data_IF_191597284014
#
_entry.id   IF_191597284014
#
_cell.length_a   1.000
_cell.length_b   1.000
_cell.length_c   1.000
_cell.angle_alpha   90.00
_cell.angle_beta   90.00
_cell.angle_gamma   90.00
#
_symmetry.space_group_name_H-M   'P 1'
#
loop_
_entity.id
_entity.type
_entity.pdbx_description
1 polymer ?
#
# COMPACT_ATOMS: atom_id res chain seq x y z
N UNK A 1 25.64 6.01 -4.99
CA UNK A 1 24.55 6.91 -3.93
C UNK A 1 22.85 5.99 -3.52
N UNK A 2 23.21 5.43 -2.62
CA UNK A 2 22.38 4.13 -2.35
C UNK A 2 20.98 4.89 -2.38
N UNK A 3 20.51 6.06 -1.39
CA UNK A 3 19.06 6.79 -1.95
C UNK A 3 18.38 6.36 -3.09
N UNK A 4 19.60 6.52 -4.14
CA UNK A 4 19.20 6.54 -5.43
C UNK A 4 18.99 5.57 -5.89
N UNK A 5 19.99 4.34 -5.83
CA UNK A 5 19.33 3.20 -6.35
C UNK A 5 18.42 2.57 -5.18
N UNK A 6 18.03 2.69 -4.80
CA UNK A 6 16.48 2.38 -3.57
C UNK A 6 15.00 2.95 -4.86
N UNK A 7 15.62 3.93 -4.76
CA UNK A 7 14.36 4.67 -6.18
C UNK A 7 14.55 4.07 -7.49
N UNK A 8 15.13 3.74 -8.09
CA UNK A 8 15.29 3.52 -9.24
C UNK A 8 15.11 1.73 -8.94
N UNK A 9 15.27 0.84 -8.21
CA UNK A 9 15.04 -0.84 -7.96
C UNK A 9 13.54 -0.87 -7.25
N UNK A 10 13.06 0.04 -6.52
CA UNK A 10 11.67 0.31 -6.15
C UNK A 10 11.94 -0.51 -4.59
N UNK A 11 13.17 -0.60 -4.11
CA UNK A 11 13.06 -1.32 -2.97
C UNK A 11 12.62 -0.72 -1.41
N UNK A 12 11.44 -1.96 -0.99
CA UNK A 12 10.92 -2.05 -0.47
C UNK A 12 11.12 -1.59 1.33
N UNK A 13 12.56 -2.14 1.11
CA UNK A 13 13.63 -1.87 2.64
C UNK A 13 13.34 -0.53 3.14
N UNK A 14 14.12 0.35 2.42
CA UNK A 14 14.23 2.04 2.37
C UNK A 14 12.38 2.38 2.35
N UNK A 15 11.52 1.64 2.80
CA UNK A 15 9.79 2.46 2.41
C UNK A 15 10.12 2.86 3.85
N UNK A 16 10.02 4.33 3.58
CA UNK A 16 9.20 4.94 4.79
C UNK A 16 10.96 5.61 5.86
N UNK A 17 12.02 5.23 4.65
CA UNK A 17 13.16 5.06 5.52
C UNK A 17 13.74 7.25 4.69
N UNK A 18 12.96 7.10 4.10
CA UNK A 18 13.39 8.61 2.77
C UNK A 18 12.26 8.25 1.93
N UNK A 19 11.99 9.70 1.61
CA UNK A 19 11.26 10.50 0.62
C UNK A 19 12.20 11.03 -0.73
N UNK A 20 11.89 11.08 -1.73
CA UNK A 20 12.75 12.03 -2.76
C UNK A 20 11.43 13.20 -3.51
N UNK A 21 11.50 13.88 -3.85
CA UNK A 21 11.24 15.20 -4.53
C UNK A 21 11.80 15.34 -5.71
N UNK A 22 11.12 15.72 -6.50
CA UNK A 22 11.47 16.05 -8.06
C UNK A 22 10.86 17.55 -8.21
N UNK A 23 12.20 17.89 -8.71
CA UNK A 23 12.05 19.53 -9.15
C UNK A 23 11.36 19.94 -9.97
N UNK A 24 11.05 19.56 -10.95
CA UNK A 24 10.39 19.46 -11.45
C UNK A 24 8.74 19.92 -12.09
N UNK A 25 8.79 18.59 -11.19
CA UNK A 25 6.63 18.61 -10.40
C UNK A 25 6.50 18.91 -9.22
N UNK A 26 6.98 19.47 -8.86
CA UNK A 26 6.78 20.01 -7.59
C UNK A 26 5.98 19.27 -6.34
N UNK A 27 6.33 17.60 -6.48
CA UNK A 27 6.10 16.70 -5.84
C UNK A 27 7.16 15.87 -5.54
N UNK A 28 6.89 15.16 -4.42
CA UNK A 28 7.07 14.01 -3.68
C UNK A 28 6.91 13.04 -3.22
N UNK A 29 7.45 11.51 -3.22
CA UNK A 29 7.30 10.19 -3.83
C UNK A 29 8.03 9.51 -2.66
N UNK A 30 7.88 8.50 -2.17
CA UNK A 30 8.42 6.85 -1.83
C UNK A 30 9.44 6.61 -2.47
N UNK A 31 10.35 5.81 -2.13
CA UNK A 31 11.20 5.56 -3.11
C UNK A 31 10.25 4.14 -4.25
N UNK A 32 9.33 3.77 -3.42
CA UNK A 32 8.53 2.59 -3.85
C UNK A 32 7.39 2.93 -5.13
N UNK A 33 7.76 4.20 -5.06
CA UNK A 33 6.66 4.43 -5.95
C UNK A 33 6.58 3.92 -7.51
N UNK A 34 5.47 3.99 -7.84
CA UNK A 34 5.18 3.29 -9.28
C UNK A 34 5.33 4.45 -10.24
N UNK A 35 5.65 5.55 -10.11
CA UNK A 35 5.46 7.03 -11.38
C UNK A 35 6.70 6.36 -11.79
N UNK A 36 6.78 7.54 -13.11
CA UNK A 36 7.61 7.16 -14.15
C UNK A 36 9.33 7.87 -13.24
N UNK A 37 10.30 7.43 -12.81
CA UNK A 37 11.03 8.14 -12.95
C UNK A 37 11.78 9.16 -13.63
N UNK A 38 11.75 10.47 -12.58
CA UNK A 38 12.41 11.46 -13.49
C UNK A 38 14.02 10.97 -13.14
N UNK A 39 14.28 12.41 -13.80
CA UNK A 39 16.19 12.33 -14.12
C UNK A 39 16.71 12.46 -12.94
N UNK A 40 18.05 12.35 -12.37
CA UNK A 40 18.42 12.06 -11.29
C UNK A 40 18.91 13.55 -11.27
N UNK A 41 19.13 14.27 -11.88
CA UNK A 41 19.51 16.17 -11.68
C UNK A 41 18.73 16.93 -10.66
N UNK A 42 17.04 16.29 -11.36
CA UNK A 42 15.94 16.76 -10.72
C UNK A 42 15.55 16.56 -9.41
N UNK A 43 16.32 15.51 -8.82
CA UNK A 43 15.67 14.42 -7.92
C UNK A 43 16.88 14.79 -6.33
N UNK A 44 15.96 15.07 -5.57
CA UNK A 44 16.29 15.57 -3.75
C UNK A 44 15.80 14.80 -2.85
N UNK A 45 16.49 14.20 -1.93
CA UNK A 45 16.02 13.38 -0.77
C UNK A 45 15.96 14.19 0.13
N UNK A 46 15.15 13.61 0.62
CA UNK A 46 14.23 14.11 2.55
C UNK A 46 14.20 13.03 3.41
N UNK A 47 14.78 13.05 4.41
CA UNK A 47 14.38 12.42 5.88
C UNK A 47 12.94 11.85 5.89
N UNK A 48 12.13 12.88 6.12
CA UNK A 48 10.84 12.82 6.16
C UNK A 48 10.01 13.66 5.17
N UNK A 49 8.59 12.95 5.11
CA UNK A 49 7.57 13.54 4.63
C UNK A 49 7.65 15.49 4.98
N UNK A 50 7.86 15.24 6.01
CA UNK A 50 7.38 16.81 6.85
C UNK A 50 8.88 17.77 5.99
N UNK A 51 9.87 17.84 6.22
CA UNK A 51 10.74 17.80 5.67
C UNK A 51 10.67 18.33 4.00
N UNK A 52 10.20 17.68 3.56
CA UNK A 52 9.84 17.77 2.05
C UNK A 52 8.61 18.93 1.45
N UNK A 53 7.59 18.72 2.79
CA UNK A 53 6.39 19.60 3.19
C UNK A 53 7.11 21.12 2.71
N UNK A 54 7.98 21.25 4.72
CA UNK A 54 8.67 22.54 4.36
C UNK A 54 9.67 23.20 3.85
N UNK A 55 10.30 22.39 2.42
CA UNK A 55 10.98 22.64 1.37
C UNK A 55 9.34 23.19 0.09
N UNK A 56 8.39 22.92 0.35
CA UNK A 56 7.63 23.32 -0.68
C UNK A 56 7.13 22.05 -1.77
N UNK A 57 7.34 21.45 -1.32
CA UNK A 57 7.13 19.80 -2.58
C UNK A 57 5.54 19.54 -2.23
N UNK A 58 4.10 19.35 -2.79
CA UNK A 58 3.69 18.28 -2.62
C UNK A 58 3.49 16.69 -2.41
N UNK A 59 2.34 16.31 -1.91
CA UNK A 59 2.91 14.82 -1.68
C UNK A 59 2.49 14.16 -2.68
N UNK A 60 2.56 13.03 -3.44
CA UNK A 60 2.47 12.52 -4.37
C UNK A 60 1.22 11.70 -4.53
N UNK A 61 -0.26 11.71 -4.89
CA UNK A 61 -1.80 11.62 -4.58
C UNK A 61 -1.20 10.06 -4.67
N UNK A 62 -0.25 9.41 -5.56
CA UNK A 62 -0.03 7.75 -5.88
C UNK A 62 0.71 7.14 -5.03
N UNK A 63 1.16 7.22 -4.06
CA UNK A 63 1.84 6.66 -3.02
C UNK A 63 1.37 7.21 -1.82
N UNK A 64 1.19 8.26 -1.91
CA UNK A 64 0.75 9.10 -0.20
C UNK A 64 1.64 8.98 0.54
N UNK A 65 2.56 9.51 0.37
CA UNK A 65 4.11 9.60 1.41
C UNK A 65 4.07 9.90 2.55
N UNK A 66 2.86 11.19 2.74
CA UNK A 66 2.32 11.94 4.10
C UNK A 66 1.12 10.78 5.16
N UNK A 67 0.86 9.83 3.86
CA UNK A 67 0.09 8.86 5.27
C UNK A 67 1.35 7.66 5.66
N UNK A 68 2.05 8.13 6.59
CA UNK A 68 3.35 7.04 6.97
C UNK A 68 3.06 5.65 7.07
N UNK A 69 1.70 5.22 7.19
CA UNK A 69 1.27 3.35 7.25
C UNK A 69 0.24 2.98 6.05
N UNK A 70 0.12 3.97 4.88
CA UNK A 70 -0.51 3.46 3.44
C UNK A 70 -0.03 1.68 3.35
N UNK A 71 0.08 0.96 4.15
CA UNK A 71 -0.58 -0.55 3.69
C UNK A 71 -1.99 -0.78 4.22
N UNK A 72 -2.81 -0.11 3.45
CA UNK A 72 -4.25 -0.43 3.34
C UNK A 72 -4.46 -1.63 3.38
N UNK A 73 -3.44 -2.70 2.71
CA UNK A 73 -3.57 -4.15 2.56
C UNK A 73 -3.51 -5.07 2.82
N UNK A 74 -2.55 -5.18 3.40
CA UNK A 74 -1.94 -5.82 4.18
C UNK A 74 -2.68 -5.97 5.91
N UNK A 75 -2.63 -5.35 6.45
CA UNK A 75 -3.25 -4.99 7.51
C UNK A 75 -4.94 -5.28 7.62
N UNK A 76 -5.35 -5.24 6.48
CA UNK A 76 -7.26 -4.97 6.28
C UNK A 76 -7.33 -6.50 5.97
N UNK A 77 -6.37 -7.36 5.09
CA UNK A 77 -6.53 -9.04 4.68
C UNK A 77 -7.13 -9.57 6.08
N UNK A 78 -5.57 -9.25 7.24
CA UNK A 78 -5.34 -10.24 8.15
C UNK A 78 -7.08 -10.12 8.99
N UNK A 79 -7.50 -8.95 9.11
CA UNK A 79 -8.67 -8.58 9.74
C UNK A 79 -9.76 -9.20 9.22
N UNK A 80 -9.54 -9.35 7.72
CA UNK A 80 -11.07 -10.47 7.61
C UNK A 80 -10.68 -11.94 7.25
N UNK A 81 -9.70 -12.18 7.49
CA UNK A 81 -9.35 -13.53 7.52
C UNK A 81 -9.66 -14.08 8.80
N UNK A 82 -9.32 -12.69 10.14
CA UNK A 82 -9.48 -13.72 11.36
C UNK A 82 -11.32 -13.65 11.55
N UNK A 83 -11.63 -12.49 11.21
CA UNK A 83 -13.32 -12.85 11.25
C UNK A 83 -14.33 -13.81 10.34
N UNK A 84 -13.45 -14.20 9.44
CA UNK A 84 -13.59 -15.93 8.61
C UNK A 84 -13.41 -16.87 9.26
N UNK A 85 -12.49 -16.64 9.89
CA UNK A 85 -12.12 -18.10 10.93
C UNK A 85 -13.00 -17.87 12.24
N UNK A 86 -13.56 -16.97 12.67
CA UNK A 86 -14.57 -16.52 13.91
C UNK A 86 -16.01 -17.18 13.79
N UNK A 87 -16.21 -16.98 12.31
CA UNK A 87 -17.60 -17.03 12.38
C UNK A 87 -18.28 -18.88 12.37
N UNK A 88 -19.40 -19.41 13.06
CA UNK A 88 -19.87 -20.25 12.86
C UNK A 88 -20.05 -21.18 11.95
N UNK A 89 -19.54 -22.51 11.95
CA UNK A 89 -19.74 -23.12 10.52
C UNK A 89 -21.40 -23.11 10.00
N UNK A 90 -22.66 -22.95 11.11
CA UNK A 90 -23.69 -22.49 9.94
C UNK A 90 -23.81 -21.43 9.41
N UNK A 91 -23.27 -20.83 9.74
CA UNK A 91 -23.06 -19.02 9.33
C UNK A 91 -23.06 -19.25 7.68
N UNK A 92 -24.15 -18.10 7.23
CA UNK A 92 -23.87 -18.26 5.40
C UNK A 92 -23.10 -17.45 4.86
N UNK A 93 -22.22 -17.93 4.07
CA UNK A 93 -20.86 -16.76 3.78
C UNK A 93 -21.33 -15.76 3.49
N UNK A 94 -20.38 -14.84 4.14
CA UNK A 94 -20.61 -13.20 3.69
C UNK A 94 -20.36 -12.95 2.58
N UNK A 95 -20.92 -12.30 1.68
CA UNK A 95 -20.92 -11.31 0.78
C UNK A 95 -19.58 -10.81 0.65
N UNK A 96 -18.93 -10.53 -0.60
CA UNK A 96 -17.52 -10.18 -0.66
C UNK A 96 -17.38 -8.56 -0.87
N UNK A 97 -18.65 -7.81 -1.15
CA UNK A 97 -18.88 -6.53 -0.81
C UNK A 97 -18.93 -5.64 0.43
N UNK A 98 -19.15 -7.09 1.68
CA UNK A 98 -19.32 -6.73 2.88
C UNK A 98 -17.95 -6.91 3.49
N UNK A 99 -16.99 -8.30 3.24
CA UNK A 99 -15.94 -8.46 3.32
C UNK A 99 -15.14 -7.29 2.69
N UNK A 100 -14.74 -6.96 1.35
CA UNK A 100 -14.31 -5.57 0.61
C UNK A 100 -14.24 -4.05 1.28
N UNK A 101 -15.66 -4.04 2.05
CA UNK A 101 -16.29 -2.57 3.05
C UNK A 101 -15.72 -2.65 4.51
N UNK A 102 -15.27 -4.29 4.68
CA UNK A 102 -14.36 -4.24 6.16
C UNK A 102 -13.27 -3.60 6.01
N UNK A 103 -12.47 -4.39 5.10
CA UNK A 103 -11.17 -3.91 4.18
C UNK A 103 -10.63 -2.55 3.48
N UNK A 104 -12.04 -1.57 4.02
CA UNK A 104 -11.66 -0.42 3.41
C UNK A 104 -11.64 -0.34 1.15
N UNK A 105 -11.49 -1.61 0.97
CA UNK A 105 -11.40 -1.64 -0.15
C UNK A 105 -12.70 -1.76 -1.46
N UNK A 106 -12.29 -1.39 -2.32
CA UNK A 106 -13.41 -2.02 -3.30
C UNK A 106 -13.01 -3.49 -3.75
N UNK A 107 -14.60 -4.04 -4.30
CA UNK A 107 -14.85 -5.35 -4.44
C UNK A 107 -13.41 -5.80 -5.20
N UNK A 108 -13.15 -5.19 -6.66
CA UNK A 108 -11.66 -6.07 -7.46
C UNK A 108 -10.57 -6.34 -6.68
N UNK A 109 -10.67 -4.63 -5.98
CA UNK A 109 -8.89 -4.26 -4.96
C UNK A 109 -8.88 -5.79 -4.03
N UNK A 110 -10.22 -6.08 -3.38
CA UNK A 110 -9.75 -6.52 -2.01
C UNK A 110 -9.55 -8.63 -2.57
N UNK A 111 -10.69 -8.59 -3.31
CA UNK A 111 -10.24 -10.59 -4.38
C UNK A 111 -8.77 -10.55 -4.79
N UNK A 112 -8.15 -9.68 -5.38
CA UNK A 112 -6.82 -9.64 -6.14
C UNK A 112 -6.01 -9.96 -5.26
N UNK A 113 -6.25 -8.82 -4.04
CA UNK A 113 -5.58 -9.10 -3.03
C UNK A 113 -5.48 -9.98 -2.02
N UNK A 114 -6.38 -10.40 -1.15
CA UNK A 114 -6.80 -11.25 -0.58
C UNK A 114 -6.33 -12.47 -0.87
N UNK A 115 -6.36 -12.89 -2.69
CA UNK A 115 -6.07 -14.00 -3.04
C UNK A 115 -4.04 -13.74 -3.35
N UNK A 116 -3.71 -12.97 -3.29
CA UNK A 116 -2.39 -12.99 -3.01
C UNK A 116 -1.93 -13.11 -1.98
N UNK A 117 -2.65 -12.64 -1.00
CA UNK A 117 -2.05 -12.69 0.00
C UNK A 117 -2.33 -14.32 0.73
N UNK A 118 -3.43 -15.01 0.90
CA UNK A 118 -4.01 -16.36 1.34
C UNK A 118 -3.62 -17.27 0.07
N UNK A 119 -3.97 -16.92 -1.38
CA UNK A 119 -3.34 -18.08 -2.31
C UNK A 119 -5.26 -18.15 -2.70
N UNK A 120 -6.08 -18.05 -1.56
CA UNK A 120 -7.46 -18.66 -2.19
C UNK A 120 -8.21 -17.61 -2.30
N UNK A 121 -9.52 -17.39 -2.87
CA UNK A 121 -10.55 -16.42 -2.97
C UNK A 121 -10.81 -16.44 -1.65
N UNK A 122 -12.04 -15.09 -1.31
CA UNK A 122 -12.47 -15.03 0.02
C UNK A 122 -13.56 -16.31 0.29
N UNK A 123 -14.19 -17.21 -0.51
CA UNK A 123 -15.25 -17.93 -0.42
C UNK A 123 -14.41 -18.96 -0.34
N UNK A 124 -13.47 -19.63 -0.92
CA UNK A 124 -12.90 -20.93 -0.32
C UNK A 124 -12.14 -20.77 0.89
N UNK A 125 -11.62 -19.55 1.24
CA UNK A 125 -11.07 -19.28 2.49
C UNK A 125 -12.19 -19.68 3.70
N UNK A 126 -13.08 -18.89 3.23
CA UNK A 126 -14.59 -19.70 4.39
C UNK A 126 -14.99 -20.58 4.40
N UNK A 127 -14.65 -21.65 3.34
CA UNK A 127 -15.36 -23.27 3.13
C UNK A 127 -13.97 -23.69 3.52
N UNK A 128 -12.40 -23.57 3.63
CA UNK A 128 -11.31 -24.17 4.29
C UNK A 128 -11.95 -23.77 5.90
N UNK A 129 -12.13 -22.78 6.39
CA UNK A 129 -11.75 -22.49 8.18
C UNK A 129 -13.52 -23.20 8.36
N UNK A 130 -14.32 -23.93 7.31
CA UNK A 130 -15.21 -24.72 8.08
C UNK A 130 -14.60 -26.40 8.67
#
# INVERSE_FOLDING_TARGET
NERWQAVVDKDKTFDGAFVYAVKTTGIFCRPVCKARLARRSNVDFYDSASNAVEAGFRACKRCQPQLAAFDPTAGSIAKVCSILQSLPPDSPSPRLESLAKQAGLTKHHFHRLFKRETGLTPREYALSCR
#
